data_IF_981472944991
#
_entry.id   IF_981472944991
#
_cell.length_a   1.000
_cell.length_b   1.000
_cell.length_c   1.000
_cell.angle_alpha   90.00
_cell.angle_beta   90.00
_cell.angle_gamma   90.00
#
_symmetry.space_group_name_H-M   'P 1'
#
loop_
_entity.id
_entity.type
_entity.pdbx_description
1 polymer ?
#
# COMPACT_ATOMS: atom_id res chain seq x y z
N UNK A 1 20.64 4.02 -1.17
CA UNK A 1 19.70 3.06 -0.36
C UNK A 1 18.00 3.48 -1.26
N UNK A 2 17.85 2.23 -2.00
CA UNK A 2 16.41 2.71 -2.11
C UNK A 2 15.08 2.75 -1.10
N UNK A 3 13.76 3.13 -1.63
CA UNK A 3 13.17 2.47 -0.54
C UNK A 3 12.33 1.70 -1.07
N UNK A 4 12.11 0.33 -0.82
CA UNK A 4 11.42 -0.97 -1.09
C UNK A 4 10.02 -0.04 -0.95
N UNK A 5 9.31 -0.58 -2.16
CA UNK A 5 7.37 0.38 -2.04
C UNK A 5 7.21 -0.86 -2.74
N UNK A 6 6.12 -1.07 -2.19
CA UNK A 6 4.73 -1.91 -3.34
C UNK A 6 4.03 -1.04 -3.29
N UNK A 7 4.19 -0.48 -3.96
CA UNK A 7 2.87 1.35 -4.47
C UNK A 7 2.18 0.46 -5.69
N UNK A 8 1.39 -0.07 -6.35
CA UNK A 8 0.98 0.02 -7.58
C UNK A 8 -0.10 1.04 -8.04
N UNK A 9 -0.10 1.68 -8.99
CA UNK A 9 -0.66 2.20 -9.91
C UNK A 9 -2.08 1.93 -9.80
N UNK A 10 -3.15 3.21 -9.82
CA UNK A 10 -4.51 3.08 -8.93
C UNK A 10 -5.39 2.45 -10.55
N UNK A 11 -5.00 2.57 -11.57
CA UNK A 11 -5.72 2.02 -12.85
C UNK A 11 -5.86 0.39 -12.82
N UNK A 12 -5.07 -0.07 -12.07
CA UNK A 12 -5.13 -1.51 -12.02
C UNK A 12 -5.60 -2.01 -11.07
N UNK A 13 -6.02 -1.31 -9.93
CA UNK A 13 -6.42 -1.50 -8.69
C UNK A 13 -7.91 -2.26 -9.49
N UNK A 14 -8.79 -3.87 -8.98
CA UNK A 14 -10.05 -3.94 -8.98
C UNK A 14 -10.33 -4.68 -8.16
N UNK A 15 -12.07 -4.84 -8.62
CA UNK A 15 -13.00 -4.77 -7.37
C UNK A 15 -12.44 -6.18 -5.81
N UNK A 16 -12.72 -6.18 -5.50
CA UNK A 16 -12.53 -7.52 -4.47
C UNK A 16 -11.02 -7.63 -3.89
N UNK A 17 -10.20 -6.41 -4.51
CA UNK A 17 -8.60 -6.49 -3.96
C UNK A 17 -8.32 -5.73 -2.51
N UNK A 18 -7.86 -6.72 -1.80
CA UNK A 18 -6.97 -5.99 -0.47
C UNK A 18 -6.35 -5.05 -0.48
N UNK A 19 -6.58 -3.73 0.01
CA UNK A 19 -5.52 -2.40 0.04
C UNK A 19 -4.94 -2.08 1.64
N UNK A 20 -3.47 -2.55 1.82
CA UNK A 20 -3.24 -2.10 3.16
C UNK A 20 -2.62 -0.71 2.76
N UNK A 21 -2.44 -0.06 3.70
CA UNK A 21 -2.17 1.50 4.09
C UNK A 21 -0.94 1.52 4.90
N UNK A 22 0.15 1.53 5.12
CA UNK A 22 0.67 2.67 6.24
C UNK A 22 0.37 3.76 7.31
N UNK A 23 0.17 3.56 7.88
CA UNK A 23 0.31 5.08 9.07
C UNK A 23 1.08 5.17 9.85
N UNK A 24 1.26 6.19 10.68
CA UNK A 24 2.09 6.75 11.56
C UNK A 24 3.52 6.28 11.41
N UNK A 25 4.51 6.33 10.72
CA UNK A 25 6.13 6.15 10.75
C UNK A 25 6.39 4.93 9.91
N UNK A 26 5.18 4.52 9.04
CA UNK A 26 5.48 3.06 8.83
C UNK A 26 5.11 2.05 9.68
N UNK A 27 4.58 2.37 10.82
CA UNK A 27 4.74 1.59 11.90
C UNK A 27 2.86 0.45 12.38
N UNK A 28 2.39 0.89 11.25
CA UNK A 28 1.17 0.26 11.54
C UNK A 28 0.69 0.31 10.43
N UNK A 29 0.06 -0.80 9.87
CA UNK A 29 -0.86 -0.92 8.44
C UNK A 29 -2.24 -0.84 9.20
N UNK A 30 -3.35 -0.09 7.99
CA UNK A 30 -4.66 -0.35 8.26
C UNK A 30 -5.01 -0.49 7.00
N UNK A 31 -6.06 -1.92 6.77
CA UNK A 31 -6.23 -2.66 6.20
C UNK A 31 -7.69 -1.65 5.19
#
# INVERSE_FOLDING_TARGET
>A
MGVLSNRIDREVLKPGDHIYSWRKAYVYAHH
#
